data_IF_461933716952
#
_entry.id   IF_461933716952
#
_cell.length_a   1.000
_cell.length_b   1.000
_cell.length_c   1.000
_cell.angle_alpha   90.00
_cell.angle_beta   90.00
_cell.angle_gamma   90.00
#
_symmetry.space_group_name_H-M   'P 1'
#
loop_
_entity.id
_entity.type
_entity.pdbx_description
1 polymer ?
#
# COMPACT_ATOMS: atom_id res chain seq x y z
N UNK A 1 11.23 -16.97 0.31
CA UNK A 1 11.09 -15.45 1.07
C UNK A 1 9.88 -14.54 1.27
N UNK A 2 9.43 -13.50 2.19
CA UNK A 2 9.32 -12.75 2.20
C UNK A 2 9.07 -11.49 1.82
N UNK A 3 7.98 -10.98 1.09
CA UNK A 3 7.69 -9.26 0.83
C UNK A 3 6.40 -9.00 1.64
N UNK A 4 6.89 -7.90 2.46
CA UNK A 4 6.12 -7.32 3.59
C UNK A 4 5.81 -6.23 2.63
N UNK A 5 4.28 -5.75 2.50
CA UNK A 5 3.40 -4.38 2.16
C UNK A 5 2.27 -4.12 3.49
N UNK A 6 2.66 -2.65 3.72
CA UNK A 6 1.63 -1.70 4.39
C UNK A 6 0.82 -0.74 3.77
N UNK A 7 -0.42 -0.56 4.24
CA UNK A 7 -0.88 0.30 3.84
C UNK A 7 -1.09 1.32 4.90
N UNK A 8 -0.08 2.74 4.92
CA UNK A 8 -0.66 3.55 5.85
C UNK A 8 -1.24 4.90 5.46
N UNK A 9 -2.00 5.17 6.96
CA UNK A 9 -2.56 6.72 6.79
C UNK A 9 -1.49 7.28 7.62
N UNK A 10 -2.08 8.51 8.37
CA UNK A 10 -1.21 9.63 9.09
C UNK A 10 -0.35 8.88 9.95
N UNK A 11 0.96 8.76 10.47
CA UNK A 11 1.79 7.93 11.22
C UNK A 11 1.61 8.99 12.81
N UNK A 12 1.75 10.27 12.29
CA UNK A 12 1.44 11.66 13.60
C UNK A 12 0.28 10.91 14.53
N UNK A 13 -0.80 10.65 13.89
CA UNK A 13 -1.44 10.22 15.26
C UNK A 13 -1.20 8.89 15.55
N UNK A 14 -0.21 8.21 15.52
CA UNK A 14 0.16 6.42 15.78
C UNK A 14 0.71 6.73 17.57
N UNK A 15 0.38 5.63 18.76
CA UNK A 15 1.06 5.58 19.65
C UNK A 15 2.12 4.60 19.89
N UNK A 16 3.36 4.59 20.58
CA UNK A 16 3.83 3.55 20.66
C UNK A 16 3.25 2.35 21.80
N UNK A 17 2.87 1.50 21.32
CA UNK A 17 2.18 -0.12 21.91
C UNK A 17 3.36 -1.35 21.69
N UNK A 18 2.44 -2.44 22.47
CA UNK A 18 3.36 -3.91 22.52
C UNK A 18 2.85 -4.24 21.18
N UNK A 19 3.18 -4.53 20.02
CA UNK A 19 2.31 -5.72 19.18
C UNK A 19 3.29 -6.75 19.57
N UNK A 20 2.07 -8.04 19.58
CA UNK A 20 2.50 -9.48 20.43
C UNK A 20 1.89 -10.12 18.84
N UNK A 21 3.11 -10.55 18.08
CA UNK A 21 3.02 -11.99 17.18
C UNK A 21 3.41 -13.12 17.82
N UNK A 22 2.70 -14.52 17.21
CA UNK A 22 3.63 -15.46 17.39
C UNK A 22 4.67 -15.86 17.84
N UNK A 23 6.00 -15.63 16.72
CA UNK A 23 7.03 -15.65 17.10
C UNK A 23 7.82 -14.55 17.38
N UNK A 24 6.93 -13.24 17.87
CA UNK A 24 7.60 -11.72 18.14
C UNK A 24 7.10 -11.06 19.05
N UNK A 25 7.24 -10.22 19.76
CA UNK A 25 6.65 -9.22 20.50
C UNK A 25 8.03 -7.92 20.57
N UNK A 26 7.55 -7.47 20.49
CA UNK A 26 8.04 -5.67 19.54
C UNK A 26 7.25 -4.69 20.54
N UNK A 27 7.74 -3.40 21.12
CA UNK A 27 7.47 -2.44 21.28
C UNK A 27 7.34 -1.29 20.44
N UNK A 28 6.89 -0.93 19.79
CA UNK A 28 6.82 0.55 18.54
C UNK A 28 5.91 0.99 17.95
N UNK A 29 5.64 2.18 17.24
CA UNK A 29 4.11 2.86 16.93
C UNK A 29 4.23 2.45 15.46
N UNK A 30 4.61 1.33 15.03
CA UNK A 30 4.35 0.97 13.81
C UNK A 30 4.67 -0.96 13.81
N UNK A 31 3.37 -1.47 12.87
CA UNK A 31 3.41 -2.22 12.87
C UNK A 31 5.10 -3.03 11.71
N UNK A 32 5.45 -2.39 11.13
CA UNK A 32 6.47 -2.27 9.90
C UNK A 32 7.71 -3.51 10.91
N UNK A 33 8.06 -2.81 12.22
CA UNK A 33 9.18 -3.25 12.90
C UNK A 33 9.14 -5.02 13.23
N UNK A 34 7.90 -5.42 13.27
CA UNK A 34 7.53 -7.13 13.33
C UNK A 34 7.95 -7.57 12.22
N UNK A 35 8.24 -6.46 10.70
CA UNK A 35 8.78 -7.22 9.67
C UNK A 35 10.06 -6.92 8.85
N UNK A 36 10.80 -6.39 9.94
CA UNK A 36 12.58 -6.52 9.90
C UNK A 36 13.36 -7.03 8.93
N UNK A 37 12.84 -8.26 9.24
CA UNK A 37 13.65 -9.37 8.21
C UNK A 37 12.99 -9.67 6.90
N UNK A 38 12.30 -9.38 6.51
CA UNK A 38 11.48 -9.57 5.41
C UNK A 38 12.46 -9.25 4.43
N UNK A 39 12.49 -9.96 2.88
CA UNK A 39 12.92 -9.53 1.93
C UNK A 39 13.00 -7.99 1.44
N UNK A 40 11.63 -7.82 1.37
CA UNK A 40 11.60 -6.30 0.73
C UNK A 40 10.33 -5.48 1.46
N UNK A 41 10.34 -4.54 1.75
CA UNK A 41 9.31 -3.74 2.35
C UNK A 41 8.61 -2.82 1.61
N UNK A 42 7.57 -2.86 1.22
CA UNK A 42 6.48 -1.64 0.48
C UNK A 42 5.61 -1.23 1.49
N UNK A 43 5.73 0.15 0.98
CA UNK A 43 4.87 1.22 1.95
C UNK A 43 4.04 1.77 0.90
N UNK A 44 2.24 1.45 0.93
CA UNK A 44 1.88 2.18 0.20
C UNK A 44 1.07 3.32 1.01
N UNK A 45 1.24 4.52 0.77
CA UNK A 45 0.96 5.87 1.42
C UNK A 45 -0.08 6.73 0.59
N UNK A 46 -0.62 7.29 1.22
CA UNK A 46 -1.48 8.38 0.61
C UNK A 46 -0.76 9.78 0.93
N UNK A 47 -0.78 10.68 -0.39
CA UNK A 47 -0.25 12.01 -0.19
C UNK A 47 -0.66 12.89 0.76
N UNK A 48 -1.63 12.73 1.21
CA UNK A 48 -2.23 13.44 2.45
C UNK A 48 -1.47 13.12 3.65
N UNK A 49 -0.71 12.32 3.85
CA UNK A 49 0.78 12.29 4.90
C UNK A 49 1.09 13.39 5.38
N UNK A 50 1.16 14.38 4.67
CA UNK A 50 1.78 16.04 5.02
C UNK A 50 1.06 16.67 5.72
N UNK A 51 0.02 16.34 5.89
CA UNK A 51 -1.17 17.28 6.45
C UNK A 51 -1.60 16.62 7.58
N UNK A 52 -0.74 16.63 8.36
CA UNK A 52 -0.75 15.75 10.14
C UNK A 52 -1.81 16.28 10.92
N UNK A 53 -2.10 15.88 11.87
CA UNK A 53 -2.62 16.23 12.43
C UNK A 53 -2.17 17.16 13.51
N UNK A 54 -3.42 18.45 14.35
CA UNK A 54 -2.81 19.69 14.60
C UNK A 54 -2.50 19.28 16.07
N UNK A 55 -2.29 18.46 16.82
CA UNK A 55 -1.70 17.45 17.74
C UNK A 55 -1.32 16.18 17.36
N UNK A 56 0.09 16.11 17.24
CA UNK A 56 0.73 15.03 16.70
C UNK A 56 0.55 13.98 18.36
N UNK A 57 0.50 12.69 18.36
CA UNK A 57 0.73 11.71 19.25
C UNK A 57 2.08 11.19 19.04
N UNK A 58 2.96 11.52 18.14
CA UNK A 58 4.02 10.25 17.76
C UNK A 58 5.13 11.35 17.80
N UNK A 59 6.31 11.48 18.28
CA UNK A 59 7.34 12.56 18.34
C UNK A 59 8.12 12.46 17.28
N UNK A 60 8.10 11.17 16.88
CA UNK A 60 9.20 10.68 15.32
C UNK A 60 8.67 11.40 14.36
N UNK A 61 7.37 11.48 14.35
CA UNK A 61 6.47 11.96 13.06
C UNK A 61 6.30 12.99 13.08
N UNK A 62 6.02 13.88 14.26
CA UNK A 62 6.59 15.11 14.75
C UNK A 62 7.95 15.97 14.47
N UNK A 63 8.53 15.06 14.74
CA UNK A 63 10.31 15.89 14.08
C UNK A 63 10.63 15.85 12.54
N UNK A 64 10.09 14.65 11.75
CA UNK A 64 10.34 14.40 10.69
C UNK A 64 9.05 15.44 10.20
N UNK A 65 8.03 15.64 10.45
CA UNK A 65 7.24 16.52 9.75
C UNK A 65 7.59 18.19 9.61
N UNK A 66 8.52 18.26 10.28
CA UNK A 66 9.30 19.99 9.65
C UNK A 66 9.73 20.59 8.88
N UNK A 67 8.72 20.46 7.64
CA UNK A 67 9.04 20.63 6.00
C UNK A 67 8.18 21.76 5.78
N UNK A 68 8.47 22.60 4.87
CA UNK A 68 7.84 23.72 4.64
C UNK A 68 6.71 23.13 3.21
N UNK A 69 5.25 23.78 2.88
CA UNK A 69 4.63 23.27 1.70
C UNK A 69 5.05 23.33 0.74
N UNK A 70 5.64 22.70 -0.13
CA UNK A 70 5.51 22.58 -1.70
C UNK A 70 4.50 23.54 -2.69
N UNK A 71 4.88 23.99 -3.77
CA UNK A 71 4.35 24.46 -4.10
C UNK A 71 3.72 23.62 -5.69
N UNK A 72 4.33 22.76 -5.98
CA UNK A 72 4.19 21.62 -6.90
C UNK A 72 3.54 20.20 -6.35
N UNK A 73 3.02 19.37 -6.94
CA UNK A 73 3.10 17.92 -6.55
C UNK A 73 4.16 16.65 -6.39
N UNK A 74 4.57 16.55 -7.36
CA UNK A 74 5.86 16.70 -7.48
C UNK A 74 6.72 16.61 -6.32
N UNK A 75 7.23 18.03 -5.88
CA UNK A 75 7.80 18.46 -4.79
C UNK A 75 6.88 17.82 -3.62
N UNK A 76 5.38 18.11 -3.49
CA UNK A 76 4.51 17.14 -2.80
C UNK A 76 5.00 15.63 -2.49
N UNK A 77 4.89 15.06 -3.44
CA UNK A 77 5.34 13.65 -3.47
C UNK A 77 6.68 13.09 -3.08
N UNK A 78 7.62 14.36 -3.84
CA UNK A 78 8.40 14.03 -2.73
C UNK A 78 9.20 14.19 -1.35
N UNK A 79 8.15 15.10 -0.97
CA UNK A 79 8.12 15.40 0.47
C UNK A 79 7.97 14.66 1.33
N UNK A 80 7.05 14.08 0.45
CA UNK A 80 5.56 12.75 1.21
C UNK A 80 6.59 11.60 1.60
N UNK A 81 7.54 11.09 0.47
CA UNK A 81 8.92 10.19 0.76
C UNK A 81 9.84 10.44 2.02
N UNK A 82 10.09 11.86 1.81
CA UNK A 82 11.46 11.96 2.61
C UNK A 82 10.54 11.89 3.94
N UNK A 83 9.26 12.67 3.91
CA UNK A 83 8.79 12.24 5.86
C UNK A 83 8.55 11.00 6.14
N UNK A 84 8.22 10.20 5.12
CA UNK A 84 7.93 8.41 5.63
C UNK A 84 9.25 7.81 5.58
N UNK A 85 10.24 8.22 4.83
CA UNK A 85 11.73 7.99 5.22
C UNK A 85 12.33 8.11 6.25
N UNK A 86 12.05 8.94 6.97
CA UNK A 86 12.64 9.67 8.30
C UNK A 86 11.87 8.51 9.22
N UNK A 87 10.44 8.77 9.33
CA UNK A 87 9.80 7.28 9.85
C UNK A 87 10.52 6.14 10.03
N UNK A 88 10.44 5.67 8.30
CA UNK A 88 11.19 4.48 8.48
C UNK A 88 12.67 4.16 8.71
N UNK A 89 13.34 4.79 9.20
CA UNK A 89 14.70 5.06 9.29
C UNK A 89 14.79 5.17 11.14
N UNK A 90 13.74 5.96 12.15
CA UNK A 90 13.55 6.03 13.01
C UNK A 90 12.73 4.52 13.56
N UNK A 91 12.15 3.41 12.89
CA UNK A 91 11.45 2.45 13.32
C UNK A 91 11.91 1.08 13.02
N UNK A 92 13.10 1.36 11.79
CA UNK A 92 13.81 0.27 11.68
C UNK A 92 15.31 0.39 11.50
N UNK A 93 15.95 -1.09 11.75
CA UNK A 93 17.79 -0.93 11.65
C UNK A 93 17.45 -0.09 9.97
N UNK A 94 19.33 0.16 10.13
CA UNK A 94 19.69 1.05 8.56
C UNK A 94 19.51 -0.50 7.33
N UNK A 95 19.68 -1.97 7.54
CA UNK A 95 19.29 -2.38 6.79
C UNK A 95 17.92 -2.83 6.18
N UNK A 96 17.07 -2.87 7.44
CA UNK A 96 15.33 -3.22 7.06
C UNK A 96 15.12 -1.70 6.22
N UNK A 97 15.64 -0.40 6.55
CA UNK A 97 15.51 0.76 6.10
C UNK A 97 15.64 0.99 4.66
N UNK A 98 17.11 0.27 4.46
CA UNK A 98 17.55 0.08 2.95
C UNK A 98 16.59 -0.93 1.73
N UNK A 99 16.27 -1.58 2.37
CA UNK A 99 15.22 -2.23 1.38
C UNK A 99 13.77 -1.85 1.15
N UNK A 100 13.28 -0.71 1.96
CA UNK A 100 11.90 -0.50 2.05
C UNK A 100 11.80 0.46 0.80
N UNK A 101 10.87 0.07 -0.04
CA UNK A 101 10.48 1.06 -1.10
C UNK A 101 8.64 1.88 -0.74
N UNK A 102 8.60 3.09 -0.71
CA UNK A 102 7.23 4.28 -0.62
C UNK A 102 6.83 4.31 -2.01
N UNK A 103 5.68 3.98 -2.23
CA UNK A 103 4.95 4.12 -3.51
C UNK A 103 3.41 5.31 -2.62
N UNK A 104 3.39 6.46 -3.44
CA UNK A 104 2.74 7.28 -3.09
C UNK A 104 1.80 7.75 -3.77
N UNK A 105 0.74 6.92 -3.14
CA UNK A 105 -0.73 7.38 -4.21
C UNK A 105 -1.76 8.43 -3.62
N UNK A 106 -1.81 9.04 -4.60
CA UNK A 106 -2.90 10.35 -4.48
C UNK A 106 -3.88 10.22 -3.49
N UNK A 107 -4.63 11.04 -2.41
CA UNK A 107 -5.57 11.33 -1.80
C UNK A 107 -6.88 11.71 -2.26
N UNK A 108 -8.08 11.16 -1.86
CA UNK A 108 -9.49 11.30 -1.92
C UNK A 108 -10.12 12.07 -0.95
N UNK A 109 -10.49 13.43 -1.27
CA UNK A 109 -11.41 14.08 0.10
C UNK A 109 -10.84 15.23 0.76
N UNK A 110 -11.92 16.34 1.59
CA UNK A 110 -10.60 17.17 2.30
C UNK A 110 -10.61 16.87 3.64
N UNK A 111 -9.11 16.71 4.02
CA UNK A 111 -8.46 16.84 5.32
C UNK A 111 -8.09 18.53 6.03
N UNK A 112 -8.61 18.76 7.01
CA UNK A 112 -8.66 20.08 7.41
C UNK A 112 -8.48 21.50 6.20
N UNK A 113 -7.47 21.65 5.76
CA UNK A 113 -7.92 22.67 4.90
C UNK A 113 -7.50 22.78 3.52
N UNK A 114 -7.33 21.38 3.33
CA UNK A 114 -6.54 20.97 2.77
C UNK A 114 -8.04 20.11 1.60
N UNK A 115 -7.88 20.18 -0.03
CA UNK A 115 -8.54 19.36 -0.75
C UNK A 115 -7.85 18.35 -1.69
N UNK A 116 -8.44 17.47 -1.64
CA UNK A 116 -7.69 15.98 -2.51
C UNK A 116 -8.24 15.87 -3.34
N UNK A 117 -7.89 15.17 -5.03
CA UNK A 117 -8.59 14.47 -5.39
C UNK A 117 -9.65 14.86 -6.29
N UNK A 118 -9.42 16.24 -5.97
CA UNK A 118 -10.02 17.50 -6.68
C UNK A 118 -9.33 17.64 -8.43
N UNK A 119 -9.68 16.54 -9.09
CA UNK A 119 -9.56 16.94 -10.48
C UNK A 119 -10.94 17.90 -11.17
N UNK A 120 -10.31 19.09 -11.28
CA UNK A 120 -11.51 19.63 -12.00
C UNK A 120 -11.47 19.49 -13.74
N UNK A 121 -12.26 18.86 -14.19
CA UNK A 121 -12.42 18.71 -16.20
C UNK A 121 -13.03 20.14 -16.02
N UNK A 122 -13.07 20.49 -17.03
CA UNK A 122 -13.52 22.22 -17.55
C UNK A 122 -14.90 22.48 -16.76
N UNK A 123 -15.50 21.48 -16.83
CA UNK A 123 -17.44 21.68 -16.30
C UNK A 123 -17.63 20.49 -15.55
N UNK A 124 -17.30 19.99 -14.77
CA UNK A 124 -17.12 18.61 -13.82
C UNK A 124 -15.79 18.71 -12.88
N UNK A 125 -16.10 18.07 -11.44
CA UNK A 125 -15.45 17.28 -10.98
C UNK A 125 -15.31 16.28 -11.27
N UNK A 126 -14.02 15.21 -11.21
CA UNK A 126 -14.14 14.18 -11.47
C UNK A 126 -14.76 12.95 -10.54
N UNK A 127 -15.93 12.39 -10.86
CA UNK A 127 -16.29 11.58 -10.06
C UNK A 127 -15.81 10.58 -9.41
N UNK A 128 -15.62 10.37 -7.88
CA UNK A 128 -14.66 9.93 -6.57
C UNK A 128 -14.58 8.26 -7.69
N UNK A 129 -15.60 7.62 -8.33
CA UNK A 129 -15.32 6.11 -8.76
C UNK A 129 -14.54 6.10 -9.76
N UNK A 130 -14.16 7.57 -10.25
CA UNK A 130 -12.79 7.20 -11.75
C UNK A 130 -12.12 7.37 -10.79
N UNK A 131 -11.56 7.94 -9.45
CA UNK A 131 -10.29 8.42 -9.03
C UNK A 131 -9.73 6.89 -8.54
N UNK A 132 -10.82 5.74 -7.74
CA UNK A 132 -10.67 5.05 -7.24
C UNK A 132 -10.00 4.09 -8.65
N UNK A 133 -10.42 4.12 -9.69
CA UNK A 133 -9.56 3.49 -10.30
C UNK A 133 -8.18 3.48 -11.52
N UNK A 134 -8.28 5.31 -11.46
CA UNK A 134 -6.49 5.56 -11.22
C UNK A 134 -5.92 5.31 -10.62
N UNK A 135 -5.99 5.23 -9.16
CA UNK A 135 -5.44 4.61 -8.10
C UNK A 135 -4.94 3.48 -8.27
N UNK A 136 -6.05 2.35 -8.25
CA UNK A 136 -5.64 1.29 -8.86
C UNK A 136 -4.94 0.68 -9.72
N UNK A 137 -4.93 1.52 -10.91
CA UNK A 137 -4.53 1.51 -12.23
C UNK A 137 -3.01 1.74 -12.07
N UNK A 138 -2.26 2.47 -11.35
CA UNK A 138 -0.87 3.15 -10.79
C UNK A 138 -0.20 2.32 -9.65
N UNK A 139 -1.48 1.64 -8.84
CA UNK A 139 -1.13 0.40 -7.80
C UNK A 139 -0.54 -0.56 -8.87
N UNK A 140 -1.52 -1.33 -9.61
CA UNK A 140 -0.95 -2.56 -10.48
C UNK A 140 0.60 -2.04 -11.25
N UNK A 141 0.72 -0.61 -11.38
CA UNK A 141 1.47 -0.42 -12.70
C UNK A 141 3.13 -1.19 -11.41
N UNK A 142 3.05 0.09 -10.43
CA UNK A 142 4.34 0.21 -8.97
C UNK A 142 4.28 -0.82 -8.36
N UNK A 143 3.53 -1.77 -8.00
CA UNK A 143 3.54 -3.05 -7.67
C UNK A 143 4.18 -4.33 -8.23
N UNK A 144 4.16 -4.09 -9.58
CA UNK A 144 3.91 -5.53 -10.71
C UNK A 144 5.38 -5.15 -10.72
N UNK A 145 5.88 -3.98 -11.21
CA UNK A 145 7.16 -3.67 -11.27
C UNK A 145 8.28 -3.71 -9.88
N UNK A 146 7.47 -3.70 -8.32
CA UNK A 146 8.09 -4.70 -7.78
C UNK A 146 8.36 -6.03 -7.29
N UNK A 147 7.30 -6.64 -8.10
CA UNK A 147 7.29 -7.72 -7.39
C UNK A 147 7.54 -9.03 -8.60
N UNK A 148 7.60 -8.31 -10.08
CA UNK A 148 7.73 -9.35 -10.92
C UNK A 148 9.08 -10.43 -11.07
N UNK A 149 10.20 -9.08 -10.42
CA UNK A 149 11.96 -10.08 -10.53
C UNK A 149 11.94 -10.49 -9.06
N UNK A 150 11.00 -10.67 -8.33
CA UNK A 150 10.94 -11.06 -6.59
C UNK A 150 11.54 -12.16 -6.65
N UNK A 151 12.09 -13.04 -5.83
CA UNK A 151 12.76 -14.46 -5.94
C UNK A 151 12.03 -14.86 -4.45
N UNK A 152 10.72 -14.03 -4.05
CA UNK A 152 9.79 -14.28 -2.72
C UNK A 152 8.79 -15.25 -3.26
N UNK A 153 8.45 -15.98 -1.87
CA UNK A 153 7.33 -17.29 -2.28
C UNK A 153 6.21 -16.46 -1.05
N UNK A 154 6.26 -15.39 -0.77
CA UNK A 154 4.67 -14.91 -0.21
C UNK A 154 4.92 -13.62 0.06
N UNK A 155 3.48 -12.73 -0.22
CA UNK A 155 3.22 -11.74 -0.01
C UNK A 155 2.71 -11.50 1.52
N UNK A 156 3.18 -10.88 2.68
CA UNK A 156 2.26 -10.36 3.42
C UNK A 156 1.86 -8.66 3.36
N UNK A 157 0.16 -8.85 3.19
CA UNK A 157 -0.07 -7.12 3.49
C UNK A 157 -0.60 -7.43 4.87
N UNK A 158 -0.44 -5.84 5.55
CA UNK A 158 -0.90 -5.17 6.60
C UNK A 158 -1.50 -4.33 6.43
N UNK A 159 -2.88 -4.21 7.01
CA UNK A 159 -3.79 -3.11 6.98
C UNK A 159 -3.83 -2.93 8.09
N UNK A 160 -2.80 -2.96 8.93
CA UNK A 160 -3.54 -1.83 10.46
C UNK A 160 -3.37 -0.83 10.58
N UNK A 161 -2.39 0.04 9.57
CA UNK A 161 -2.44 1.72 9.66
C UNK A 161 -2.79 2.01 8.79
N UNK A 162 -3.45 1.43 7.72
CA UNK A 162 -4.41 1.52 6.02
C UNK A 162 -5.49 2.36 7.11
N UNK A 163 -6.16 3.57 6.03
CA UNK A 163 -7.30 4.29 6.29
C UNK A 163 -7.98 4.55 4.92
N UNK A 164 -8.75 4.33 5.05
CA UNK A 164 -10.15 4.68 3.91
C UNK A 164 -10.20 3.53 3.38
N UNK A 165 -10.51 4.26 1.88
CA UNK A 165 -10.69 2.76 0.33
C UNK A 165 -9.11 2.36 0.32
N UNK A 166 -8.32 2.80 1.28
CA UNK A 166 -6.42 2.15 0.30
C UNK A 166 -6.37 0.43 0.81
N UNK A 167 -6.92 0.45 2.07
CA UNK A 167 -6.75 -1.31 2.13
C UNK A 167 -7.51 -1.87 1.36
N UNK A 168 -8.61 -2.12 0.57
CA UNK A 168 -8.89 -2.80 -0.32
C UNK A 168 -8.89 -2.71 -1.06
N UNK A 169 -8.53 -1.63 -2.00
CA UNK A 169 -7.60 -1.16 -3.12
C UNK A 169 -6.34 -1.83 -2.99
N UNK A 170 -5.13 -1.98 -2.32
CA UNK A 170 -4.37 -2.60 -1.91
C UNK A 170 -4.79 -4.29 -2.09
N UNK A 171 -5.58 -4.38 -1.58
CA UNK A 171 -5.69 -6.05 -1.28
C UNK A 171 -6.24 -6.51 -2.65
N UNK A 172 -7.37 -5.79 -2.93
CA UNK A 172 -7.69 -6.13 -4.63
C UNK A 172 -6.72 -6.20 -5.62
N UNK A 173 -5.42 -5.78 -6.07
CA UNK A 173 -4.58 -5.39 -6.49
C UNK A 173 -3.32 -6.72 -6.39
N UNK A 174 -3.15 -6.69 -5.19
CA UNK A 174 -2.16 -7.88 -4.48
C UNK A 174 -2.46 -9.14 -4.70
N UNK A 175 -4.21 -9.26 -4.08
CA UNK A 175 -4.91 -10.46 -4.87
C UNK A 175 -4.77 -10.86 -6.11
N UNK A 176 -4.58 -10.22 -7.20
CA UNK A 176 -4.53 -10.38 -8.53
C UNK A 176 -3.15 -10.87 -8.90
N UNK A 177 -2.69 -9.58 -8.49
CA UNK A 177 -1.35 -9.81 -8.90
C UNK A 177 -0.26 -10.78 -8.24
N UNK A 178 -1.06 -11.18 -7.43
CA UNK A 178 -0.15 -12.96 -6.94
C UNK A 178 -0.61 -13.66 -7.48
N UNK A 179 -1.66 -13.83 -7.87
CA UNK A 179 -2.32 -15.14 -8.71
C UNK A 179 -2.10 -14.97 -10.10
N UNK A 180 -1.22 -13.83 -10.98
CA UNK A 180 -0.31 -13.84 -12.55
C UNK A 180 1.05 -14.54 -11.56
N UNK A 181 1.82 -13.91 -10.30
CA UNK A 181 2.84 -14.38 -10.15
C UNK A 181 3.25 -15.06 -9.70
N UNK A 182 1.98 -16.32 -9.17
CA UNK A 182 2.04 -17.73 -8.89
C UNK A 182 2.95 -17.19 -7.26
N UNK A 183 2.71 -16.25 -6.49
CA UNK A 183 3.00 -15.79 -5.54
C UNK A 183 1.85 -16.52 -4.04
N UNK A 184 2.41 -16.70 -3.14
CA UNK A 184 1.25 -16.88 -1.63
C UNK A 184 1.15 -16.03 -1.18
N UNK A 185 -0.43 -15.25 -1.06
CA UNK A 185 -0.78 -14.08 -0.47
C UNK A 185 -1.39 -14.72 0.73
N UNK A 186 -0.88 -13.59 1.39
CA UNK A 186 -1.85 -13.43 3.34
C UNK A 186 -2.24 -11.87 3.80
N UNK A 187 -3.06 -11.83 4.67
CA UNK A 187 -3.44 -10.23 4.74
C UNK A 187 -3.56 -10.50 6.16
N UNK A 188 -2.94 -9.52 6.90
CA UNK A 188 -2.63 -9.14 8.40
C UNK A 188 -3.68 -8.53 9.06
N UNK A 189 -3.94 -7.71 10.54
CA UNK A 189 -4.36 -7.15 10.89
C UNK A 189 -3.98 -6.61 12.38
N UNK A 190 -3.01 -6.48 13.07
CA UNK A 190 -3.45 -6.13 14.66
C UNK A 190 -4.08 -5.37 15.23
N UNK A 191 -5.13 -6.09 16.18
CA UNK A 191 -6.11 -5.96 16.95
C UNK A 191 -5.61 -4.84 18.13
N UNK A 192 -6.31 -4.12 18.26
CA UNK A 192 -6.23 -3.16 20.09
C UNK A 192 -6.96 -4.61 21.06
N UNK A 193 -5.79 -4.92 21.54
CA UNK A 193 -6.18 -6.01 23.26
C UNK A 193 -6.43 -4.93 24.13
N UNK A 194 -5.33 -4.09 24.06
CA UNK A 194 -5.45 -3.09 25.34
C UNK A 194 -4.94 -1.59 24.44
N UNK A 195 -6.78 -0.78 24.42
CA UNK A 195 -6.51 0.31 23.63
C UNK A 195 -5.22 1.34 23.96
N UNK A 196 -4.15 1.66 22.92
CA UNK A 196 -2.77 2.55 23.18
C UNK A 196 -2.13 2.10 23.74
N UNK A 197 -1.96 0.30 24.01
CA UNK A 197 -0.84 -0.49 24.50
C UNK A 197 -0.43 -1.81 23.74
N UNK A 198 -1.97 -2.20 23.79
CA UNK A 198 -1.41 -3.89 23.48
C UNK A 198 -2.23 -4.50 22.09
N UNK A 199 -1.38 -4.32 21.23
CA UNK A 199 -2.73 -4.64 19.63
C UNK A 199 -1.36 -5.98 19.41
N UNK A 200 -2.54 -6.98 19.06
CA UNK A 200 -2.36 -8.71 18.58
C UNK A 200 -2.77 -9.14 17.35
N UNK A 201 -1.24 -9.35 16.98
CA UNK A 201 -1.59 -10.28 15.02
C UNK A 201 -3.35 -10.73 14.84
N UNK A 202 -3.91 -10.93 14.49
CA UNK A 202 -4.51 -11.59 13.66
C UNK A 202 -4.41 -11.66 12.16
N UNK A 203 -4.33 -13.05 11.86
CA UNK A 203 -4.25 -13.41 10.59
C UNK A 203 -6.02 -13.03 9.64
N UNK A 204 -6.52 -12.36 8.75
CA UNK A 204 -7.48 -11.80 7.83
C UNK A 204 -7.61 -13.27 6.92
N UNK A 205 -6.67 -13.21 6.57
CA UNK A 205 -6.99 -13.71 4.91
C UNK A 205 -5.46 -14.61 4.62
N UNK A 206 -5.55 -16.27 4.02
CA UNK A 206 -4.38 -16.68 3.60
C UNK A 206 -4.81 -17.23 2.29
N UNK A 207 -3.66 -17.46 1.39
CA UNK A 207 -3.88 -18.56 -0.08
C UNK A 207 -2.35 -18.95 0.19
N UNK A 208 -2.23 -20.23 0.13
CA UNK A 208 -1.29 -20.86 0.00
C UNK A 208 -1.21 -21.53 -0.96
N UNK A 209 -2.10 -22.12 -1.81
CA UNK A 209 -1.76 -22.79 -3.26
C UNK A 209 -1.97 -21.57 -3.98
N UNK A 210 -0.68 -22.00 -4.85
CA UNK A 210 -0.21 -21.61 -6.17
C UNK A 210 -1.33 -21.28 -7.11
N UNK A 211 -1.79 -22.44 -7.06
CA UNK A 211 -3.43 -22.85 -8.10
C UNK A 211 -4.59 -21.89 -7.62
N UNK A 212 -4.42 -20.85 -8.68
CA UNK A 212 -5.59 -20.34 -9.40
C UNK A 212 -5.08 -19.28 -10.42
N UNK A 213 -3.88 -20.16 -11.13
CA UNK A 213 -3.45 -19.37 -12.35
C UNK A 213 -4.25 -18.88 -13.29
N UNK A 214 -5.07 -17.45 -13.23
CA UNK A 214 -6.09 -17.48 -14.52
C UNK A 214 -5.22 -17.54 -15.94
N UNK A 215 -5.07 -18.48 -16.20
CA UNK A 215 -4.48 -19.04 -17.97
C UNK A 215 -5.14 -17.78 -18.65
N UNK A 216 -4.45 -16.65 -19.10
CA UNK A 216 -5.02 -15.85 -19.95
C UNK A 216 -4.87 -16.73 -21.28
N UNK A 217 -4.42 -18.21 -21.68
CA UNK A 217 -4.68 -19.01 -22.76
C UNK A 217 -5.80 -19.69 -22.47
N UNK A 218 -6.70 -19.73 -21.30
CA UNK A 218 -7.94 -20.15 -21.30
C UNK A 218 -8.80 -19.11 -21.77
N UNK A 219 -8.69 -17.79 -21.77
CA UNK A 219 -9.53 -16.73 -22.51
C UNK A 219 -9.78 -17.26 -24.10
N UNK A 220 -10.63 -17.95 -24.36
CA UNK A 220 -11.09 -18.27 -26.11
C UNK A 220 -11.70 -16.83 -26.56
N UNK A 221 -11.05 -16.37 -27.91
CA UNK A 221 -11.94 -15.61 -28.96
C UNK A 221 -13.20 -16.31 -29.15
N UNK A 222 -14.24 -16.11 -28.73
CA UNK A 222 -15.37 -16.34 -29.64
C UNK A 222 -15.52 -15.83 -31.00
N UNK A 223 -15.98 -16.64 -32.10
CA UNK A 223 -16.27 -15.87 -33.20
C UNK A 223 -17.16 -14.73 -33.38
N UNK A 224 -18.28 -15.28 -32.50
CA UNK A 224 -19.57 -14.23 -31.69
C UNK A 224 -19.08 -13.29 -30.99
N UNK A 225 -18.19 -13.36 -31.06
CA UNK A 225 -17.92 -11.77 -29.65
C UNK A 225 -17.53 -10.61 -30.22
N UNK A 226 -18.13 -9.22 -29.39
CA UNK A 226 -17.90 -8.07 -30.03
C UNK A 226 -16.61 -7.50 -30.36
N UNK A 227 -16.79 -6.87 -31.31
CA UNK A 227 -14.86 -6.03 -31.78
C UNK A 227 -14.29 -5.52 -30.43
N UNK A 228 -14.70 -4.71 -29.85
CA UNK A 228 -13.72 -4.49 -28.80
C UNK A 228 -13.59 -5.39 -27.56
N UNK A 229 -14.73 -6.42 -27.33
CA UNK A 229 -14.08 -7.33 -26.41
C UNK A 229 -12.99 -8.05 -27.25
N UNK A 230 -13.13 -8.73 -28.58
CA UNK A 230 -11.85 -9.13 -29.25
C UNK A 230 -10.46 -8.40 -29.56
N UNK A 231 -10.04 -7.34 -29.52
CA UNK A 231 -9.15 -6.19 -29.21
C UNK A 231 -8.93 -6.79 -27.62
N UNK A 232 -9.57 -6.11 -26.74
CA UNK A 232 -8.87 -6.38 -25.53
C UNK A 232 -8.28 -7.62 -25.59
N UNK A 233 -9.01 -8.76 -25.72
CA UNK A 233 -8.38 -10.24 -25.60
C UNK A 233 -7.01 -10.60 -26.12
N UNK A 234 -6.94 -9.71 -26.87
CA UNK A 234 -5.55 -9.62 -28.24
C UNK A 234 -4.82 -9.01 -27.77
N UNK A 235 -4.51 -7.50 -27.17
CA UNK A 235 -4.26 -6.75 -26.33
C UNK A 235 -3.45 -7.37 -25.29
N UNK A 236 -4.49 -8.32 -24.38
CA UNK A 236 -3.94 -8.56 -23.17
C UNK A 236 -3.04 -9.87 -23.28
N UNK A 237 -3.09 -10.43 -24.55
CA UNK A 237 -2.54 -12.12 -24.97
C UNK A 237 -1.06 -11.27 -25.69
N UNK A 238 -0.71 -10.16 -25.98
CA UNK A 238 0.32 -9.46 -26.49
C UNK A 238 1.14 -8.51 -25.86
N UNK A 239 0.52 -8.23 -24.31
CA UNK A 239 1.51 -7.74 -23.76
C UNK A 239 1.61 -9.02 -22.07
N UNK A 240 1.40 -9.73 -22.55
CA UNK A 240 1.56 -10.86 -21.56
C UNK A 240 2.96 -11.55 -21.95
N UNK A 241 3.91 -11.88 -21.16
CA UNK A 241 5.16 -12.50 -21.37
C UNK A 241 4.78 -13.91 -21.44
#
# INVERSE_FOLDING_TARGET
MVVYVSTWGDPSGWFEVEYKRPDKEIKSFSTISTYDNASKIILIVQDSVLTPQSKPKNKVAENCSKLKTPSDYESWVNKVKEYISCIVENALNKEAANKTRIIVIPAVGKINDFNYGKIELKERELPSYLYAYIVETLLVQKLYEELKDADDDEIVLDTTHGVNYLPIIVFRVLYNLTSLLDLKFKVINYVPTNLYKEYTYMEIFKREEKKNTFDLTQINVGLSDDPIKRIIIKSLKLNAP
#
